data_IF_322089872096
#
_entry.id   IF_322089872096
#
_cell.length_a   1.000
_cell.length_b   1.000
_cell.length_c   1.000
_cell.angle_alpha   90.00
_cell.angle_beta   90.00
_cell.angle_gamma   90.00
#
_symmetry.space_group_name_H-M   'P 1'
#
loop_
_entity.id
_entity.type
_entity.pdbx_description
1 polymer ?
#
# COMPACT_ATOMS: atom_id res chain seq x y z
N UNK A 1 -61.77 10.86 -18.49
CA UNK A 1 -60.44 10.06 -19.19
C UNK A 1 -60.34 8.63 -18.89
N UNK A 2 -60.83 7.57 -20.15
CA UNK A 2 -60.65 6.71 -20.10
C UNK A 2 -60.00 5.65 -18.85
N UNK A 3 -60.70 4.46 -18.82
CA UNK A 3 -60.09 3.21 -18.39
C UNK A 3 -60.12 2.43 -19.17
N UNK A 4 -59.08 1.79 -20.10
CA UNK A 4 -59.11 0.48 -20.89
C UNK A 4 -57.64 0.55 -21.81
N UNK A 5 -56.78 -0.99 -21.36
CA UNK A 5 -57.38 -2.55 -21.64
C UNK A 5 -55.91 -3.11 -21.38
N UNK A 6 -56.41 -4.34 -21.00
CA UNK A 6 -55.48 -5.45 -21.09
C UNK A 6 -54.14 -6.14 -21.00
N UNK A 7 -54.02 -6.37 -19.92
CA UNK A 7 -53.45 -7.81 -19.96
C UNK A 7 -52.66 -8.63 -20.85
N UNK A 8 -52.34 -8.53 -22.23
CA UNK A 8 -52.12 -9.71 -23.27
C UNK A 8 -50.91 -10.33 -22.61
N UNK A 9 -51.47 -11.95 -22.53
CA UNK A 9 -50.69 -13.21 -22.22
C UNK A 9 -49.12 -13.31 -23.10
N UNK A 10 -48.15 -13.75 -22.80
CA UNK A 10 -47.84 -15.03 -23.07
C UNK A 10 -46.87 -14.74 -24.12
N UNK A 11 -45.63 -14.49 -24.04
CA UNK A 11 -44.82 -15.52 -24.91
C UNK A 11 -43.33 -15.83 -24.06
N UNK A 12 -43.32 -17.16 -23.87
CA UNK A 12 -41.66 -17.57 -22.95
C UNK A 12 -41.21 -17.65 -24.32
N UNK A 13 -40.00 -17.11 -24.34
CA UNK A 13 -38.60 -17.46 -25.42
C UNK A 13 -37.63 -16.49 -24.51
N UNK A 14 -37.06 -17.21 -23.77
CA UNK A 14 -35.67 -16.88 -23.25
C UNK A 14 -35.01 -18.17 -24.03
N UNK A 15 -34.50 -17.72 -25.08
CA UNK A 15 -33.76 -18.25 -25.96
C UNK A 15 -32.74 -16.87 -27.20
N UNK A 16 -31.75 -16.68 -26.44
CA UNK A 16 -30.81 -16.94 -27.80
C UNK A 16 -29.23 -16.60 -27.06
N UNK A 17 -28.41 -17.57 -26.85
CA UNK A 17 -27.33 -16.85 -25.79
C UNK A 17 -26.36 -15.56 -26.10
N UNK A 18 -26.11 -15.30 -25.31
CA UNK A 18 -25.25 -14.39 -24.84
C UNK A 18 -23.83 -14.60 -24.93
N UNK A 19 -23.47 -14.44 -25.37
CA UNK A 19 -21.75 -14.88 -25.78
C UNK A 19 -21.10 -13.96 -24.44
N UNK A 20 -20.74 -14.54 -23.56
CA UNK A 20 -19.52 -14.00 -22.61
C UNK A 20 -18.49 -13.39 -23.69
N UNK A 21 -18.18 -12.24 -23.44
CA UNK A 21 -17.09 -11.61 -23.67
C UNK A 21 -15.68 -12.53 -23.03
N UNK A 22 -15.08 -13.40 -24.02
CA UNK A 22 -13.66 -14.09 -23.50
C UNK A 22 -12.87 -12.85 -23.31
N UNK A 23 -12.58 -13.02 -21.70
CA UNK A 23 -11.14 -12.27 -21.70
C UNK A 23 -9.92 -12.34 -22.25
N UNK A 24 -9.18 -11.17 -22.91
CA UNK A 24 -8.22 -11.75 -23.46
C UNK A 24 -7.25 -12.59 -22.69
N UNK A 25 -6.88 -13.98 -23.02
CA UNK A 25 -6.17 -14.44 -22.06
C UNK A 25 -4.64 -13.51 -22.23
N UNK A 26 -4.57 -13.46 -20.72
CA UNK A 26 -3.54 -12.33 -20.85
C UNK A 26 -2.22 -13.60 -21.00
N UNK A 27 -1.31 -13.62 -22.34
CA UNK A 27 -0.05 -13.88 -22.41
C UNK A 27 0.87 -14.23 -21.38
N UNK A 28 1.36 -15.62 -20.95
CA UNK A 28 2.38 -15.54 -19.98
C UNK A 28 3.46 -14.41 -20.02
N UNK A 29 3.57 -13.40 -19.10
CA UNK A 29 4.65 -12.62 -18.99
C UNK A 29 5.77 -13.02 -19.61
N UNK A 30 7.20 -12.73 -20.38
CA UNK A 30 8.10 -13.02 -20.49
C UNK A 30 8.93 -13.33 -19.14
N UNK A 31 8.69 -14.74 -18.51
CA UNK A 31 10.02 -14.48 -17.23
C UNK A 31 11.38 -13.74 -17.64
N UNK A 32 11.18 -12.58 -17.37
CA UNK A 32 12.75 -11.94 -17.22
C UNK A 32 13.42 -12.60 -16.88
N UNK A 33 14.96 -13.09 -17.75
CA UNK A 33 16.06 -13.52 -17.09
C UNK A 33 16.49 -12.93 -16.04
N UNK A 34 16.22 -14.15 -15.13
CA UNK A 34 16.38 -14.23 -13.52
C UNK A 34 18.57 -13.84 -13.09
N UNK A 35 18.47 -12.59 -13.16
CA UNK A 35 19.65 -12.22 -13.49
C UNK A 35 20.56 -13.14 -12.30
N UNK A 36 21.40 -14.31 -13.32
CA UNK A 36 22.34 -15.38 -12.58
C UNK A 36 23.59 -14.62 -12.27
N UNK A 37 23.24 -13.74 -10.85
CA UNK A 37 24.48 -13.02 -10.45
C UNK A 37 24.33 -13.76 -9.45
N UNK A 38 25.68 -13.95 -8.89
CA UNK A 38 25.93 -14.33 -7.44
C UNK A 38 25.77 -12.96 -6.59
N UNK A 39 25.14 -12.53 -6.10
CA UNK A 39 24.52 -11.76 -4.99
C UNK A 39 25.85 -12.00 -4.09
N UNK A 40 27.02 -11.12 -3.38
CA UNK A 40 27.32 -11.20 -1.87
C UNK A 40 26.70 -10.91 -0.86
N UNK A 41 26.59 -11.63 0.47
CA UNK A 41 25.67 -11.55 1.81
C UNK A 41 26.61 -10.74 2.46
N UNK A 42 27.88 -10.96 2.34
CA UNK A 42 28.57 -9.32 3.54
C UNK A 42 27.45 -7.96 3.37
N UNK A 43 27.49 -8.16 5.16
CA UNK A 43 26.26 -7.40 5.14
C UNK A 43 24.93 -7.44 5.35
N UNK A 44 24.25 -8.74 5.19
CA UNK A 44 23.06 -9.24 5.26
C UNK A 44 22.90 -9.50 7.39
N UNK A 45 22.10 -9.10 7.55
CA UNK A 45 21.92 -8.88 8.92
C UNK A 45 20.14 -9.99 8.31
N UNK A 46 20.09 -10.38 9.94
CA UNK A 46 18.56 -11.11 10.08
C UNK A 46 17.13 -10.17 10.13
N UNK A 47 16.38 -11.03 10.05
CA UNK A 47 15.46 -10.00 9.83
C UNK A 47 15.11 -9.56 11.30
N UNK A 48 14.91 -8.43 11.65
CA UNK A 48 14.44 -8.04 12.85
C UNK A 48 12.91 -9.25 13.66
N UNK A 49 12.73 -9.37 14.47
CA UNK A 49 11.40 -10.18 14.76
C UNK A 49 10.38 -9.55 16.01
N UNK A 50 10.33 -8.38 16.19
CA UNK A 50 10.09 -7.18 17.00
C UNK A 50 9.00 -7.15 16.33
N UNK A 51 7.76 -6.39 17.37
CA UNK A 51 6.64 -5.92 17.24
C UNK A 51 6.64 -5.38 16.10
N UNK A 52 5.55 -4.89 15.38
CA UNK A 52 5.21 -4.32 14.53
C UNK A 52 5.52 -2.86 14.54
N UNK A 53 5.75 -1.74 14.10
CA UNK A 53 6.18 -0.13 14.71
C UNK A 53 4.54 0.07 14.87
N UNK A 54 4.39 0.70 15.46
CA UNK A 54 3.28 1.48 16.03
C UNK A 54 2.94 3.07 15.31
N UNK A 55 1.90 2.53 14.03
CA UNK A 55 1.29 3.86 12.83
C UNK A 55 -0.08 4.31 13.02
N UNK A 56 0.09 4.87 14.63
CA UNK A 56 -1.40 5.66 15.39
C UNK A 56 -2.54 4.81 14.65
N UNK A 57 -3.38 5.50 15.08
CA UNK A 57 -4.87 5.11 14.44
C UNK A 57 -5.53 5.91 13.28
N UNK A 58 -5.70 5.67 11.99
CA UNK A 58 -6.08 6.09 10.73
C UNK A 58 -7.39 6.79 11.11
N UNK A 59 -8.65 6.31 11.85
CA UNK A 59 -9.93 6.63 11.91
C UNK A 59 -10.27 7.67 12.94
N UNK A 60 -8.87 8.56 13.99
CA UNK A 60 -8.91 9.72 14.46
C UNK A 60 -8.90 11.08 13.81
N UNK A 61 -9.72 11.64 13.50
CA UNK A 61 -9.91 13.29 12.99
C UNK A 61 -8.45 13.86 13.53
N UNK A 62 -7.62 14.35 12.82
CA UNK A 62 -6.73 15.16 13.07
C UNK A 62 -6.81 16.41 12.81
N UNK A 63 -7.03 17.11 14.13
CA UNK A 63 -7.28 18.36 14.71
C UNK A 63 -6.04 19.25 14.19
N UNK A 64 -6.24 20.48 14.38
CA UNK A 64 -5.22 21.27 14.05
C UNK A 64 -4.37 21.74 15.04
N UNK A 65 -4.39 21.75 16.27
CA UNK A 65 -3.98 21.30 17.66
C UNK A 65 -3.19 19.85 17.09
N UNK A 66 -3.52 19.02 17.33
CA UNK A 66 -2.93 17.57 16.74
C UNK A 66 -1.70 17.43 15.55
N UNK A 67 -1.69 18.42 14.62
CA UNK A 67 -0.92 19.10 13.61
C UNK A 67 0.20 19.61 14.14
N UNK A 68 -0.16 20.84 14.96
CA UNK A 68 1.26 21.90 15.46
C UNK A 68 1.80 20.96 16.25
N UNK A 69 1.45 19.62 17.77
CA UNK A 69 2.06 19.12 18.17
C UNK A 69 2.90 18.42 17.47
N UNK A 70 1.99 17.39 16.27
CA UNK A 70 3.28 16.67 15.73
C UNK A 70 4.18 17.15 15.22
N UNK A 71 4.58 18.73 14.23
CA UNK A 71 5.06 19.27 13.82
C UNK A 71 6.49 19.54 14.82
N UNK A 72 5.55 20.22 16.14
CA UNK A 72 6.64 20.19 17.17
C UNK A 72 7.93 18.92 17.33
N UNK A 73 7.01 17.77 17.31
CA UNK A 73 7.72 16.19 17.69
C UNK A 73 8.20 15.90 16.52
N UNK A 74 8.11 16.22 15.55
CA UNK A 74 8.89 16.06 14.20
C UNK A 74 10.23 16.66 14.09
N UNK A 75 10.56 17.77 14.81
CA UNK A 75 11.50 19.15 14.44
C UNK A 75 12.48 18.32 16.00
N UNK A 76 11.65 17.52 17.11
CA UNK A 76 12.63 17.34 17.90
C UNK A 76 13.29 15.70 17.65
N UNK A 77 12.66 15.11 17.01
CA UNK A 77 12.86 14.10 16.92
C UNK A 77 14.22 14.17 15.82
N UNK A 78 14.31 14.57 14.60
CA UNK A 78 15.27 15.60 13.72
C UNK A 78 16.28 15.89 14.66
N UNK A 79 16.08 16.65 15.48
CA UNK A 79 17.27 17.50 16.27
C UNK A 79 17.96 16.17 16.91
N UNK A 80 16.91 14.93 17.68
CA UNK A 80 17.77 13.94 18.48
C UNK A 80 18.76 13.05 17.22
N UNK A 81 17.99 12.56 16.27
CA UNK A 81 18.88 12.08 15.15
C UNK A 81 19.55 12.57 14.69
N UNK A 82 19.92 14.56 14.51
CA UNK A 82 21.38 14.76 13.91
C UNK A 82 22.19 14.66 15.32
N UNK A 83 21.96 14.44 16.64
CA UNK A 83 22.65 14.93 17.59
C UNK A 83 23.26 13.25 18.07
N UNK A 84 22.34 11.59 17.68
CA UNK A 84 23.00 10.83 17.30
C UNK A 84 24.16 10.69 16.51
N UNK A 85 24.30 11.14 15.62
CA UNK A 85 25.35 11.13 14.19
C UNK A 85 26.72 11.72 14.39
N UNK A 86 26.48 13.29 15.49
CA UNK A 86 27.46 13.76 16.12
C UNK A 86 28.02 12.95 17.10
N UNK A 87 27.53 12.26 17.95
CA UNK A 87 28.27 11.75 19.34
C UNK A 87 28.79 10.42 18.58
N UNK A 88 28.37 9.75 17.35
CA UNK A 88 28.79 8.92 16.43
C UNK A 88 30.35 9.60 15.78
N UNK A 89 30.01 10.98 15.81
CA UNK A 89 31.53 11.30 14.79
C UNK A 89 32.60 11.48 16.13
N UNK A 90 31.80 12.36 16.82
CA UNK A 90 32.89 12.92 17.97
C UNK A 90 33.86 11.68 19.03
N UNK A 91 33.05 10.55 18.77
CA UNK A 91 33.66 9.25 19.72
C UNK A 91 34.64 9.05 19.27
N UNK A 92 34.45 8.84 17.51
CA UNK A 92 35.42 8.48 16.55
C UNK A 92 36.66 9.43 16.23
N UNK A 93 36.01 10.65 16.19
CA UNK A 93 37.42 12.07 16.24
C UNK A 93 38.78 12.54 17.15
N UNK A 94 38.28 11.18 18.22
CA UNK A 94 39.42 11.27 19.27
C UNK A 94 40.48 10.23 18.77
N UNK A 95 40.96 10.51 17.73
CA UNK A 95 42.24 9.97 17.99
C UNK A 95 43.11 10.89 17.16
#
# INVERSE_FOLDING_TARGET
>A
MHDRLNLRGEKRRFGKAEEQPEEPVKSPEPESEESDLEIDNEGVIEPDNDDPQEMGDENVEVTEEMMDQANEKKIEAINALSEGDKLFFAAYSRH
#
